data_IF_190315243998
#
_entry.id   IF_190315243998
#
_cell.length_a   1.000
_cell.length_b   1.000
_cell.length_c   1.000
_cell.angle_alpha   90.00
_cell.angle_beta   90.00
_cell.angle_gamma   90.00
#
_symmetry.space_group_name_H-M   'P 1'
#
loop_
_entity.id
_entity.type
_entity.pdbx_description
1 polymer ?
2 non-polymer ?
3 non-polymer ?
4 water ?
#
# COMPACT_ATOMS: atom_id res chain seq x y z
N UNK A 14 -14.45 -19.49 6.17
CA UNK A 14 -13.61 -18.71 5.28
C UNK A 14 -13.73 -17.22 5.56
N UNK A 15 -12.78 -16.46 5.03
CA UNK A 15 -12.70 -15.03 5.25
C UNK A 15 -14.01 -14.33 4.89
N UNK A 16 -14.42 -13.40 5.75
CA UNK A 16 -15.58 -12.53 5.54
C UNK A 16 -15.07 -11.16 5.15
N UNK A 17 -15.30 -10.69 3.92
CA UNK A 17 -14.82 -9.34 3.54
C UNK A 17 -15.42 -8.26 4.43
N UNK A 18 -14.59 -7.35 4.94
CA UNK A 18 -15.12 -6.17 5.65
C UNK A 18 -15.99 -5.34 4.71
N UNK A 19 -16.80 -4.44 5.26
CA UNK A 19 -17.57 -3.52 4.41
C UNK A 19 -16.65 -2.59 3.64
N UNK A 20 -17.14 -2.11 2.50
CA UNK A 20 -16.35 -1.23 1.65
C UNK A 20 -16.21 0.16 2.26
N UNK A 21 -15.01 0.73 2.11
CA UNK A 21 -14.75 2.11 2.50
C UNK A 21 -15.38 3.05 1.47
N UNK A 22 -15.48 4.35 1.78
CA UNK A 22 -16.08 5.27 0.82
C UNK A 22 -15.22 5.45 -0.42
N UNK A 23 -15.90 5.61 -1.55
CA UNK A 23 -15.27 5.97 -2.80
C UNK A 23 -15.86 7.30 -3.24
N UNK A 24 -15.02 8.25 -3.62
CA UNK A 24 -15.46 9.54 -4.11
C UNK A 24 -15.08 9.70 -5.57
N UNK A 25 -15.96 10.36 -6.33
CA UNK A 25 -15.74 10.62 -7.75
C UNK A 25 -15.87 12.12 -7.96
N UNK A 26 -14.85 12.89 -7.60
CA UNK A 26 -14.95 14.35 -7.69
C UNK A 26 -15.20 14.83 -9.12
N UNK A 27 -16.06 15.84 -9.25
CA UNK A 27 -16.17 16.56 -10.49
C UNK A 27 -14.87 17.29 -10.78
N UNK A 28 -14.76 17.83 -12.00
CA UNK A 28 -13.58 18.62 -12.33
C UNK A 28 -13.42 19.81 -11.38
N UNK A 29 -14.54 20.40 -10.95
CA UNK A 29 -14.48 21.52 -10.02
C UNK A 29 -13.92 21.07 -8.67
N UNK A 30 -14.45 19.98 -8.12
CA UNK A 30 -13.96 19.47 -6.85
C UNK A 30 -12.53 18.96 -6.94
N UNK A 31 -12.10 18.55 -8.13
CA UNK A 31 -10.76 17.99 -8.32
C UNK A 31 -9.67 19.05 -8.35
N UNK A 32 -10.04 20.34 -8.29
CA UNK A 32 -9.06 21.40 -8.50
C UNK A 32 -7.96 21.38 -7.43
N UNK A 33 -8.33 21.20 -6.16
CA UNK A 33 -7.37 21.31 -5.06
C UNK A 33 -7.49 20.10 -4.14
N UNK A 34 -6.44 19.28 -4.02
CA UNK A 34 -6.54 18.06 -3.18
C UNK A 34 -6.77 18.34 -1.70
N UNK A 35 -6.07 19.31 -1.10
CA UNK A 35 -6.25 19.54 0.32
C UNK A 35 -7.65 20.05 0.63
N UNK A 36 -8.20 20.90 -0.24
CA UNK A 36 -9.58 21.35 -0.07
C UNK A 36 -10.55 20.19 -0.17
N UNK A 37 -10.33 19.29 -1.13
CA UNK A 37 -11.24 18.16 -1.30
C UNK A 37 -11.17 17.22 -0.10
N UNK A 38 -9.96 16.88 0.33
CA UNK A 38 -9.80 15.99 1.48
C UNK A 38 -10.41 16.62 2.73
N UNK A 39 -10.26 17.94 2.85
CA UNK A 39 -10.91 18.62 3.97
C UNK A 39 -12.42 18.50 3.94
N UNK A 40 -13.00 18.55 2.74
CA UNK A 40 -14.45 18.49 2.63
C UNK A 40 -14.98 17.08 2.90
N UNK A 41 -14.27 16.05 2.44
CA UNK A 41 -14.76 14.69 2.67
C UNK A 41 -14.42 14.17 4.05
N UNK A 42 -13.61 14.91 4.80
CA UNK A 42 -13.12 14.43 6.10
C UNK A 42 -14.23 13.96 7.05
N UNK A 43 -15.38 14.64 7.17
CA UNK A 43 -16.40 14.16 8.13
C UNK A 43 -16.81 12.72 7.90
N UNK A 44 -16.81 12.24 6.65
CA UNK A 44 -17.12 10.83 6.44
C UNK A 44 -15.86 9.97 6.45
N UNK A 45 -14.82 10.38 5.70
CA UNK A 45 -13.66 9.51 5.54
C UNK A 45 -12.88 9.32 6.84
N UNK A 46 -12.86 10.31 7.74
CA UNK A 46 -12.14 10.07 8.98
C UNK A 46 -12.84 9.03 9.84
N UNK A 47 -14.13 8.76 9.59
CA UNK A 47 -14.85 7.72 10.29
C UNK A 47 -14.58 6.33 9.73
N UNK A 48 -13.92 6.22 8.57
CA UNK A 48 -13.56 4.93 8.02
C UNK A 48 -12.06 4.70 7.94
N UNK A 49 -11.25 5.71 8.23
CA UNK A 49 -9.80 5.58 8.19
C UNK A 49 -9.18 5.70 6.81
N UNK A 50 -9.73 5.00 5.84
CA UNK A 50 -9.25 5.09 4.47
C UNK A 50 -10.42 5.46 3.58
N UNK A 51 -10.11 6.09 2.43
CA UNK A 51 -11.10 6.26 1.39
C UNK A 51 -10.42 6.17 0.04
N UNK A 52 -11.22 5.99 -1.00
CA UNK A 52 -10.72 5.89 -2.36
C UNK A 52 -11.22 7.10 -3.15
N UNK A 53 -10.37 7.65 -4.00
CA UNK A 53 -10.76 8.78 -4.85
C UNK A 53 -10.48 8.41 -6.30
N UNK A 54 -11.52 8.47 -7.13
CA UNK A 54 -11.41 8.20 -8.55
C UNK A 54 -11.33 9.52 -9.30
N UNK A 55 -10.22 9.84 -9.95
CA UNK A 55 -10.11 11.11 -10.67
C UNK A 55 -11.09 11.15 -11.84
N UNK A 56 -11.33 12.32 -12.41
CA UNK A 56 -12.16 12.39 -13.62
C UNK A 56 -11.60 11.50 -14.72
N UNK A 57 -12.50 10.98 -15.55
CA UNK A 57 -12.14 9.95 -16.53
C UNK A 57 -11.02 10.43 -17.46
N UNK A 58 -10.98 11.70 -17.80
CA UNK A 58 -9.98 12.22 -18.71
C UNK A 58 -8.68 12.60 -18.02
N UNK A 59 -8.55 12.35 -16.73
CA UNK A 59 -7.30 12.66 -16.01
C UNK A 59 -6.44 11.41 -16.04
N UNK A 60 -5.44 11.39 -16.92
CA UNK A 60 -4.61 10.21 -17.14
C UNK A 60 -3.15 10.63 -17.25
N UNK A 61 -2.44 10.71 -16.12
CA UNK A 61 -1.01 11.03 -16.17
C UNK A 61 -0.23 9.94 -16.89
N UNK A 62 0.79 10.31 -17.66
CA UNK A 62 1.67 9.30 -18.24
C UNK A 62 2.56 8.70 -17.17
N UNK A 63 3.08 7.51 -17.47
CA UNK A 63 4.02 6.86 -16.57
C UNK A 63 5.41 7.30 -16.93
N UNK A 64 6.11 7.91 -15.97
CA UNK A 64 7.33 8.67 -16.26
C UNK A 64 8.60 8.05 -15.70
N UNK A 65 8.55 6.86 -15.11
CA UNK A 65 9.77 6.23 -14.63
C UNK A 65 10.69 5.87 -15.77
N UNK A 66 11.99 5.92 -15.51
CA UNK A 66 13.00 5.43 -16.44
C UNK A 66 12.97 3.91 -16.47
N UNK A 67 12.21 3.34 -17.41
CA UNK A 67 11.89 1.92 -17.37
C UNK A 67 13.07 1.06 -17.83
N UNK A 68 13.88 1.55 -18.77
CA UNK A 68 15.00 0.75 -19.26
C UNK A 68 16.01 0.46 -18.15
N UNK A 69 16.23 1.42 -17.26
CA UNK A 69 17.22 1.28 -16.19
C UNK A 69 16.61 0.84 -14.87
N UNK A 70 15.30 0.64 -14.80
CA UNK A 70 14.63 0.31 -13.55
C UNK A 70 14.99 -1.11 -13.14
N UNK A 71 15.93 -1.24 -12.22
CA UNK A 71 16.39 -2.53 -11.72
C UNK A 71 16.34 -2.52 -10.20
N UNK A 72 15.99 -3.66 -9.61
CA UNK A 72 15.79 -3.67 -8.17
C UNK A 72 15.84 -5.09 -7.65
N UNK A 73 16.20 -5.21 -6.38
CA UNK A 73 16.18 -6.49 -5.69
C UNK A 73 15.05 -6.48 -4.68
N UNK A 74 13.92 -7.12 -4.99
CA UNK A 74 12.77 -7.08 -4.08
C UNK A 74 13.03 -7.89 -2.82
N UNK A 75 12.23 -7.63 -1.80
CA UNK A 75 12.40 -8.39 -0.58
C UNK A 75 11.50 -9.60 -0.57
N UNK A 76 11.93 -10.62 0.11
CA UNK A 76 11.24 -11.91 0.11
C UNK A 76 10.26 -11.93 1.27
N UNK A 77 9.06 -12.42 1.02
CA UNK A 77 8.01 -12.48 2.04
C UNK A 77 7.48 -13.90 2.14
N UNK A 78 7.57 -14.48 3.34
CA UNK A 78 6.96 -15.77 3.64
C UNK A 78 5.62 -15.52 4.30
N UNK A 79 4.52 -15.93 3.65
CA UNK A 79 3.20 -15.49 4.09
C UNK A 79 2.90 -15.96 5.51
N UNK A 80 3.37 -17.16 5.89
CA UNK A 80 3.04 -17.70 7.20
C UNK A 80 4.17 -17.59 8.22
N UNK A 81 5.10 -16.64 8.04
CA UNK A 81 6.28 -16.60 8.91
C UNK A 81 5.89 -16.47 10.38
N UNK A 82 4.82 -15.72 10.69
CA UNK A 82 4.44 -15.51 12.07
C UNK A 82 3.79 -16.76 12.67
N UNK A 83 2.81 -17.33 11.98
CA UNK A 83 2.19 -18.56 12.47
C UNK A 83 3.19 -19.69 12.61
N UNK A 84 4.25 -19.69 11.79
CA UNK A 84 5.22 -20.76 11.79
C UNK A 84 6.19 -20.71 12.98
N UNK A 85 5.96 -19.86 13.98
CA UNK A 85 6.80 -19.84 15.16
C UNK A 85 6.40 -20.94 16.13
N UNK A 89 11.51 -26.52 18.05
CA UNK A 89 12.18 -27.25 16.98
C UNK A 89 12.39 -26.36 15.75
N UNK A 90 13.47 -25.59 15.74
CA UNK A 90 13.74 -24.72 14.59
C UNK A 90 14.04 -25.52 13.33
N UNK A 91 13.61 -24.97 12.20
CA UNK A 91 13.81 -25.61 10.92
C UNK A 91 15.30 -25.67 10.57
N UNK A 92 15.67 -26.69 9.79
CA UNK A 92 17.07 -26.92 9.45
C UNK A 92 17.61 -25.75 8.64
N UNK A 93 18.63 -25.08 9.20
CA UNK A 93 19.33 -23.97 8.53
C UNK A 93 18.37 -22.83 8.20
N UNK A 94 17.62 -22.37 9.21
CA UNK A 94 16.74 -21.23 9.02
C UNK A 94 17.57 -19.96 8.85
N UNK A 95 16.98 -18.97 8.18
CA UNK A 95 17.67 -17.77 7.78
C UNK A 95 18.14 -17.77 6.34
N UNK A 96 18.04 -18.91 5.65
CA UNK A 96 18.48 -19.06 4.27
C UNK A 96 17.36 -19.65 3.42
N UNK A 97 16.12 -19.21 3.69
CA UNK A 97 14.96 -19.86 3.07
C UNK A 97 14.87 -19.59 1.58
N UNK A 98 15.34 -18.43 1.11
CA UNK A 98 15.13 -18.03 -0.27
C UNK A 98 16.39 -17.40 -0.85
N UNK A 99 16.61 -17.64 -2.13
CA UNK A 99 17.75 -17.07 -2.86
C UNK A 99 17.46 -15.64 -3.29
N UNK A 100 18.52 -14.84 -3.42
CA UNK A 100 18.41 -13.42 -3.74
C UNK A 100 18.37 -13.25 -5.25
N UNK A 101 17.49 -12.35 -5.73
CA UNK A 101 17.21 -12.20 -7.15
C UNK A 101 17.04 -10.73 -7.49
N UNK A 102 17.73 -10.27 -8.53
CA UNK A 102 17.54 -8.92 -9.05
C UNK A 102 16.69 -8.97 -10.30
N UNK A 103 15.80 -7.99 -10.45
CA UNK A 103 14.86 -7.94 -11.56
C UNK A 103 14.91 -6.58 -12.24
N UNK A 104 14.44 -6.57 -13.49
CA UNK A 104 13.93 -5.36 -14.11
C UNK A 104 12.43 -5.29 -13.89
N UNK A 105 11.85 -4.16 -14.23
CA UNK A 105 10.40 -4.05 -14.17
C UNK A 105 9.76 -5.15 -15.02
N UNK A 106 10.33 -5.40 -16.19
CA UNK A 106 9.77 -6.39 -17.11
C UNK A 106 9.92 -7.80 -16.55
N UNK A 107 11.13 -8.14 -16.09
CA UNK A 107 11.37 -9.50 -15.64
C UNK A 107 10.63 -9.78 -14.33
N UNK A 108 10.45 -8.76 -13.50
CA UNK A 108 9.61 -8.96 -12.32
C UNK A 108 8.17 -9.22 -12.72
N UNK A 109 7.67 -8.48 -13.71
CA UNK A 109 6.31 -8.70 -14.17
C UNK A 109 6.11 -10.08 -14.77
N UNK A 110 7.08 -10.56 -15.53
CA UNK A 110 6.98 -11.91 -16.07
C UNK A 110 6.97 -12.94 -14.94
N UNK A 111 7.85 -12.76 -13.95
CA UNK A 111 7.84 -13.62 -12.79
C UNK A 111 6.50 -13.57 -12.07
N UNK A 112 5.95 -12.36 -11.91
CA UNK A 112 4.74 -12.17 -11.12
C UNK A 112 3.53 -12.82 -11.78
N UNK A 113 3.37 -12.60 -13.09
CA UNK A 113 2.24 -13.19 -13.80
C UNK A 113 2.35 -14.72 -13.86
N UNK A 114 3.56 -15.23 -14.11
CA UNK A 114 3.76 -16.68 -14.08
C UNK A 114 3.39 -17.27 -12.72
N UNK A 115 3.81 -16.61 -11.63
CA UNK A 115 3.46 -17.12 -10.31
C UNK A 115 1.96 -17.20 -10.14
N UNK A 116 1.25 -16.14 -10.51
CA UNK A 116 -0.18 -16.09 -10.20
C UNK A 116 -0.96 -17.02 -11.10
N UNK A 117 -0.65 -17.03 -12.39
CA UNK A 117 -1.37 -17.93 -13.29
C UNK A 117 -1.10 -19.39 -12.94
N UNK A 118 0.13 -19.71 -12.52
CA UNK A 118 0.42 -21.06 -12.07
C UNK A 118 -0.30 -21.39 -10.77
N UNK A 119 -0.31 -20.45 -9.81
CA UNK A 119 -0.98 -20.70 -8.54
C UNK A 119 -2.45 -21.00 -8.75
N UNK A 120 -3.14 -20.18 -9.53
CA UNK A 120 -4.59 -20.32 -9.63
C UNK A 120 -5.02 -21.15 -10.83
N UNK A 121 -4.09 -21.52 -11.70
CA UNK A 121 -4.40 -22.30 -12.91
C UNK A 121 -5.39 -21.55 -13.81
N UNK A 122 -5.21 -20.24 -13.94
CA UNK A 122 -6.06 -19.46 -14.84
C UNK A 122 -5.33 -18.18 -15.21
N UNK A 123 -5.74 -17.51 -16.28
CA UNK A 123 -5.10 -16.24 -16.65
C UNK A 123 -5.24 -15.24 -15.51
N UNK A 124 -4.22 -14.40 -15.33
CA UNK A 124 -4.14 -13.60 -14.11
C UNK A 124 -5.35 -12.69 -13.96
N UNK A 125 -5.88 -12.16 -15.06
CA UNK A 125 -7.00 -11.23 -14.94
C UNK A 125 -8.33 -11.92 -14.73
N UNK A 126 -8.38 -13.24 -14.83
CA UNK A 126 -9.62 -13.97 -14.58
C UNK A 126 -9.75 -14.41 -13.14
N UNK A 127 -8.75 -14.18 -12.30
CA UNK A 127 -8.83 -14.62 -10.91
C UNK A 127 -9.65 -13.59 -10.12
N UNK A 128 -10.76 -13.97 -9.50
CA UNK A 128 -11.59 -12.99 -8.79
C UNK A 128 -10.83 -12.38 -7.62
N UNK A 129 -11.01 -11.07 -7.42
CA UNK A 129 -10.34 -10.40 -6.29
C UNK A 129 -10.74 -11.04 -4.97
N UNK A 130 -11.99 -11.46 -4.84
CA UNK A 130 -12.44 -12.11 -3.61
C UNK A 130 -11.72 -13.44 -3.38
N UNK A 131 -11.37 -14.15 -4.46
CA UNK A 131 -10.65 -15.40 -4.29
C UNK A 131 -9.21 -15.17 -3.85
N UNK A 132 -8.51 -14.21 -4.48
CA UNK A 132 -7.17 -13.90 -4.02
C UNK A 132 -7.19 -13.51 -2.55
N UNK A 133 -8.17 -12.69 -2.16
CA UNK A 133 -8.29 -12.26 -0.77
C UNK A 133 -8.52 -13.45 0.17
N UNK A 134 -9.44 -14.35 -0.20
CA UNK A 134 -9.69 -15.53 0.64
C UNK A 134 -8.44 -16.39 0.76
N UNK A 135 -7.72 -16.58 -0.34
CA UNK A 135 -6.55 -17.44 -0.31
C UNK A 135 -5.39 -16.78 0.42
N UNK A 136 -5.24 -15.46 0.29
CA UNK A 136 -4.20 -14.77 1.03
C UNK A 136 -4.31 -15.04 2.52
N UNK A 137 -5.51 -14.82 3.09
CA UNK A 137 -5.65 -14.97 4.54
C UNK A 137 -5.58 -16.43 4.95
N UNK A 138 -5.99 -17.35 4.09
CA UNK A 138 -5.81 -18.77 4.40
C UNK A 138 -4.31 -19.11 4.49
N UNK A 139 -3.52 -18.61 3.56
CA UNK A 139 -2.09 -18.93 3.54
C UNK A 139 -1.36 -18.31 4.71
N UNK A 140 -1.81 -17.13 5.16
CA UNK A 140 -1.13 -16.44 6.25
C UNK A 140 -1.20 -17.27 7.52
N UNK A 141 -2.29 -18.00 7.72
CA UNK A 141 -2.50 -18.80 8.91
C UNK A 141 -2.17 -20.27 8.70
N UNK A 142 -1.71 -20.66 7.51
CA UNK A 142 -1.49 -22.06 7.19
C UNK A 142 -0.06 -22.49 7.52
N UNK A 143 0.07 -23.54 8.31
CA UNK A 143 1.38 -24.12 8.61
C UNK A 143 1.71 -25.32 7.75
N UNK A 144 0.78 -25.79 6.92
CA UNK A 144 1.04 -26.93 6.05
C UNK A 144 1.53 -26.55 4.67
N UNK A 145 1.34 -25.29 4.28
CA UNK A 145 1.64 -24.80 2.94
C UNK A 145 2.46 -23.52 3.11
N UNK A 146 3.69 -23.52 2.57
CA UNK A 146 4.59 -22.39 2.73
C UNK A 146 4.75 -21.71 1.38
N UNK A 147 4.10 -20.56 1.24
CA UNK A 147 4.13 -19.77 0.02
C UNK A 147 5.05 -18.58 0.26
N UNK A 148 5.91 -18.30 -0.71
CA UNK A 148 6.91 -17.25 -0.62
C UNK A 148 6.79 -16.38 -1.86
N UNK A 149 6.69 -15.07 -1.66
CA UNK A 149 6.59 -14.12 -2.77
C UNK A 149 7.64 -13.04 -2.57
N UNK A 150 7.66 -12.09 -3.48
CA UNK A 150 8.67 -11.04 -3.53
C UNK A 150 7.96 -9.71 -3.74
N UNK A 151 8.49 -8.65 -3.14
CA UNK A 151 7.85 -7.35 -3.15
C UNK A 151 8.91 -6.30 -3.40
N UNK A 152 8.78 -5.56 -4.51
CA UNK A 152 9.65 -4.42 -4.73
C UNK A 152 9.19 -3.20 -3.96
N UNK A 153 9.35 -3.19 -2.65
CA UNK A 153 8.73 -2.20 -1.80
C UNK A 153 9.72 -1.13 -1.35
N UNK A 154 9.20 0.07 -1.09
CA UNK A 154 9.97 1.16 -0.52
C UNK A 154 11.16 1.52 -1.41
N UNK A 155 10.89 1.68 -2.70
CA UNK A 155 11.90 2.14 -3.65
C UNK A 155 11.79 3.65 -3.75
N UNK A 156 12.89 4.35 -3.47
CA UNK A 156 12.86 5.81 -3.49
C UNK A 156 12.61 6.33 -4.91
N UNK A 157 11.72 7.32 -5.02
CA UNK A 157 11.51 7.95 -6.33
C UNK A 157 12.75 8.72 -6.79
N UNK A 158 13.73 8.91 -5.92
CA UNK A 158 14.98 9.52 -6.36
C UNK A 158 15.80 8.57 -7.22
N UNK A 159 15.56 7.26 -7.13
CA UNK A 159 16.42 6.28 -7.78
C UNK A 159 16.23 6.27 -9.29
N UNK A 160 15.01 6.00 -9.74
CA UNK A 160 14.71 5.97 -11.17
C UNK A 160 13.66 7.01 -11.55
N UNK A 161 13.39 7.95 -10.67
CA UNK A 161 12.38 8.96 -10.92
C UNK A 161 11.02 8.54 -10.40
N UNK A 162 10.13 9.52 -10.33
CA UNK A 162 8.76 9.27 -9.95
C UNK A 162 7.99 8.67 -11.11
N UNK A 163 6.89 7.98 -10.79
CA UNK A 163 5.95 7.57 -11.83
C UNK A 163 5.21 8.73 -12.45
N UNK A 164 5.10 9.85 -11.74
CA UNK A 164 4.54 11.07 -12.29
C UNK A 164 5.61 11.88 -13.01
N UNK A 165 5.25 12.59 -14.08
CA UNK A 165 6.21 13.54 -14.67
C UNK A 165 6.55 14.65 -13.67
N UNK A 166 7.81 15.05 -13.68
CA UNK A 166 8.32 16.09 -12.78
C UNK A 166 9.16 17.05 -13.59
N UNK A 167 8.93 18.35 -13.41
CA UNK A 167 9.65 19.39 -14.14
C UNK A 167 10.98 19.69 -13.45
N UNK A 168 11.83 18.68 -13.36
CA UNK A 168 13.16 18.83 -12.77
C UNK A 168 14.28 18.74 -13.80
N UNK A 169 13.96 18.59 -15.08
CA UNK A 169 14.96 18.59 -16.12
C UNK A 169 15.67 17.27 -16.35
N UNK A 170 15.32 16.23 -15.61
CA UNK A 170 15.99 14.93 -15.77
C UNK A 170 15.38 14.09 -16.88
N UNK A 171 14.15 14.40 -17.29
CA UNK A 171 13.45 13.61 -18.29
C UNK A 171 12.55 14.54 -19.10
N UNK A 172 12.36 14.19 -20.37
CA UNK A 172 11.57 15.03 -21.26
C UNK A 172 10.10 14.98 -20.86
N UNK A 173 9.44 16.13 -20.98
CA UNK A 173 8.01 16.26 -20.71
C UNK A 173 7.36 16.79 -21.97
N UNK A 174 6.40 16.03 -22.52
CA UNK A 174 5.65 16.51 -23.65
C UNK A 174 4.70 17.63 -23.21
N UNK A 175 4.27 18.48 -24.15
CA UNK A 175 3.34 19.55 -23.77
C UNK A 175 2.06 19.05 -23.11
N UNK A 176 1.46 17.96 -23.63
CA UNK A 176 0.21 17.49 -23.02
C UNK A 176 0.42 16.80 -21.68
N UNK A 177 1.67 16.57 -21.27
CA UNK A 177 1.98 16.00 -19.97
C UNK A 177 2.36 17.06 -18.94
N UNK A 178 2.59 18.29 -19.35
CA UNK A 178 3.01 19.32 -18.39
C UNK A 178 1.93 19.53 -17.34
N UNK A 179 0.66 19.45 -17.72
CA UNK A 179 -0.41 19.65 -16.75
C UNK A 179 -0.31 18.62 -15.62
N UNK A 180 0.20 17.43 -15.92
CA UNK A 180 0.39 16.44 -14.86
C UNK A 180 1.60 16.75 -13.99
N UNK A 181 2.67 17.30 -14.57
CA UNK A 181 3.81 17.68 -13.75
C UNK A 181 3.46 18.79 -12.77
N UNK A 182 2.46 19.60 -13.09
CA UNK A 182 2.06 20.73 -12.27
C UNK A 182 0.83 20.44 -11.42
N UNK A 183 0.19 19.29 -11.60
CA UNK A 183 -1.05 18.99 -10.90
C UNK A 183 -0.85 18.91 -9.38
N UNK A 184 -1.84 19.42 -8.65
CA UNK A 184 -1.82 19.25 -7.21
C UNK A 184 -1.98 17.81 -6.76
N UNK A 185 -2.45 16.93 -7.64
CA UNK A 185 -2.59 15.51 -7.35
C UNK A 185 -1.36 14.70 -7.75
N UNK A 186 -0.40 15.32 -8.41
CA UNK A 186 0.94 14.75 -8.54
C UNK A 186 1.54 14.62 -7.15
N UNK A 187 1.89 13.40 -6.73
CA UNK A 187 2.35 13.19 -5.36
C UNK A 187 3.63 13.96 -5.05
N UNK A 188 4.38 14.35 -6.07
CA UNK A 188 5.55 15.19 -5.83
C UNK A 188 5.19 16.62 -5.45
N UNK A 189 3.94 17.03 -5.66
CA UNK A 189 3.50 18.39 -5.36
C UNK A 189 2.63 18.47 -4.11
N UNK A 190 2.59 17.41 -3.28
CA UNK A 190 1.89 17.45 -2.00
C UNK A 190 2.75 18.13 -0.94
N UNK A 191 2.13 18.87 -0.02
CA UNK A 191 2.92 19.49 1.06
C UNK A 191 3.42 18.44 2.02
N UNK A 192 4.70 18.55 2.41
CA UNK A 192 5.29 17.50 3.25
C UNK A 192 5.99 18.09 4.47
N UNK A 193 6.07 19.42 4.56
CA UNK A 193 6.79 20.07 5.64
C UNK A 193 5.86 20.31 6.83
N UNK A 194 6.15 19.66 7.95
CA UNK A 194 5.37 19.85 9.17
C UNK A 194 5.78 21.14 9.88
N UNK A 195 4.81 21.84 10.44
CA UNK A 195 5.10 23.05 11.20
C UNK A 195 5.71 22.71 12.54
N UNK A 196 6.74 23.46 12.93
CA UNK A 196 7.36 23.28 14.24
C UNK A 196 8.28 24.47 14.52
N UNK A 197 8.55 24.70 15.80
CA UNK A 197 9.55 25.70 16.15
C UNK A 197 10.93 25.25 15.67
N UNK A 198 11.20 23.94 15.75
CA UNK A 198 12.46 23.40 15.26
C UNK A 198 12.67 23.67 13.78
N UNK A 199 11.60 23.66 13.00
CA UNK A 199 11.71 23.97 11.57
C UNK A 199 12.23 25.37 11.33
N UNK A 200 12.03 26.29 12.27
CA UNK A 200 12.59 27.64 12.17
C UNK A 200 13.96 27.71 12.78
N UNK A 201 14.22 26.93 13.85
CA UNK A 201 15.54 26.93 14.47
C UNK A 201 16.57 26.37 13.50
N UNK A 202 16.24 25.26 12.83
CA UNK A 202 17.10 24.71 11.79
C UNK A 202 16.91 25.45 10.47
N UNK A 209 10.94 15.21 2.20
CA UNK A 209 10.59 13.85 1.84
C UNK A 209 10.12 13.77 0.38
N UNK A 210 10.23 12.58 -0.21
CA UNK A 210 9.82 12.35 -1.59
C UNK A 210 8.98 11.08 -1.62
N UNK A 211 8.23 10.86 -2.70
CA UNK A 211 7.40 9.65 -2.75
C UNK A 211 8.24 8.39 -2.87
N UNK A 212 7.68 7.29 -2.38
CA UNK A 212 8.27 5.97 -2.52
C UNK A 212 7.44 5.14 -3.49
N UNK A 213 8.09 4.13 -4.10
CA UNK A 213 7.50 3.32 -5.14
C UNK A 213 7.36 1.87 -4.68
N UNK A 214 6.33 1.20 -5.18
CA UNK A 214 5.99 -0.15 -4.73
C UNK A 214 5.63 -0.99 -5.95
N UNK A 215 6.45 -1.99 -6.26
CA UNK A 215 6.21 -2.91 -7.38
C UNK A 215 5.68 -4.20 -6.78
N UNK A 216 4.38 -4.46 -6.93
CA UNK A 216 3.74 -5.57 -6.27
C UNK A 216 3.58 -6.77 -7.17
N UNK A 217 3.42 -7.93 -6.54
CA UNK A 217 2.96 -9.17 -7.17
C UNK A 217 1.88 -9.77 -6.29
N UNK A 218 1.21 -10.78 -6.82
CA UNK A 218 0.15 -11.45 -6.06
C UNK A 218 0.66 -11.91 -4.70
N UNK A 219 -0.05 -11.53 -3.63
CA UNK A 219 0.13 -11.91 -2.23
C UNK A 219 1.21 -11.06 -1.55
N UNK A 220 1.93 -10.22 -2.26
CA UNK A 220 2.85 -9.33 -1.57
C UNK A 220 2.01 -8.37 -0.73
N UNK A 221 2.55 -7.99 0.44
CA UNK A 221 1.67 -7.42 1.44
C UNK A 221 2.42 -6.48 2.37
N UNK A 222 1.63 -5.71 3.13
CA UNK A 222 2.14 -4.83 4.17
C UNK A 222 1.26 -4.99 5.39
N UNK A 223 1.85 -5.02 6.59
CA UNK A 223 1.05 -5.31 7.76
C UNK A 223 0.54 -4.01 8.39
N UNK A 224 -0.22 -4.18 9.47
CA UNK A 224 -0.95 -3.08 10.10
C UNK A 224 0.00 -2.03 10.66
N UNK A 225 -0.25 -0.76 10.33
CA UNK A 225 0.65 0.28 10.83
C UNK A 225 -0.04 1.63 10.71
N UNK A 226 0.52 2.62 11.41
CA UNK A 226 0.21 4.01 11.18
C UNK A 226 1.50 4.71 10.78
N UNK A 227 1.38 5.95 10.35
CA UNK A 227 2.52 6.71 9.86
C UNK A 227 3.22 7.44 11.00
N UNK A 228 4.51 7.72 10.78
CA UNK A 228 5.23 8.60 11.70
C UNK A 228 4.50 9.93 11.83
N UNK A 229 4.50 10.48 13.04
CA UNK A 229 3.81 11.74 13.33
C UNK A 229 2.31 11.65 13.09
N UNK A 230 1.77 10.43 13.00
CA UNK A 230 0.35 10.19 12.68
C UNK A 230 -0.06 10.93 11.40
N UNK A 231 0.84 10.93 10.41
CA UNK A 231 0.63 11.72 9.21
C UNK A 231 -0.49 11.14 8.35
N UNK A 232 -1.15 12.03 7.59
CA UNK A 232 -1.90 11.58 6.41
C UNK A 232 -0.95 10.89 5.44
N UNK A 233 -1.50 10.01 4.61
CA UNK A 233 -0.75 9.52 3.47
C UNK A 233 -1.69 9.41 2.28
N UNK A 234 -1.09 9.45 1.10
CA UNK A 234 -1.86 9.30 -0.14
C UNK A 234 -1.10 8.35 -1.04
N UNK A 235 -1.84 7.54 -1.80
CA UNK A 235 -1.26 6.46 -2.58
C UNK A 235 -1.93 6.48 -3.94
N UNK A 236 -1.14 6.37 -5.01
CA UNK A 236 -1.69 6.32 -6.36
C UNK A 236 -1.22 5.04 -7.05
N UNK A 237 -2.16 4.30 -7.64
CA UNK A 237 -1.80 3.08 -8.35
C UNK A 237 -1.64 3.44 -9.83
N UNK A 238 -0.39 3.47 -10.29
CA UNK A 238 -0.09 3.92 -11.65
C UNK A 238 -0.65 2.96 -12.69
N UNK A 239 -0.49 1.66 -12.45
CA UNK A 239 -0.95 0.64 -13.39
C UNK A 239 -0.92 -0.72 -12.70
N UNK A 240 -1.54 -1.70 -13.32
CA UNK A 240 -1.47 -3.05 -12.84
C UNK A 240 -2.76 -3.51 -12.20
N UNK A 241 -2.67 -4.68 -11.59
CA UNK A 241 -3.79 -5.29 -10.90
C UNK A 241 -4.02 -4.59 -9.57
N UNK A 242 -5.19 -4.76 -8.95
CA UNK A 242 -5.53 -3.91 -7.80
C UNK A 242 -4.68 -4.21 -6.58
N UNK A 243 -4.65 -3.20 -5.71
CA UNK A 243 -4.07 -3.29 -4.37
C UNK A 243 -5.25 -3.31 -3.41
N UNK A 244 -5.33 -4.35 -2.59
CA UNK A 244 -6.44 -4.51 -1.65
C UNK A 244 -6.03 -3.92 -0.30
N UNK A 245 -6.89 -3.06 0.24
CA UNK A 245 -6.60 -2.33 1.48
C UNK A 245 -7.57 -2.72 2.58
N UNK A 246 -7.09 -2.64 3.82
CA UNK A 246 -7.95 -2.62 4.99
C UNK A 246 -7.59 -1.40 5.81
N UNK A 247 -8.61 -0.73 6.34
CA UNK A 247 -8.39 0.45 7.16
C UNK A 247 -9.24 0.42 8.39
N UNK A 248 -8.72 1.06 9.45
CA UNK A 248 -9.41 1.20 10.73
C UNK A 248 -9.44 2.69 11.07
N UNK A 249 -10.59 3.26 11.40
CA UNK A 249 -10.63 4.70 11.74
C UNK A 249 -9.82 4.99 12.99
N UNK A 250 -9.33 6.24 13.05
CA UNK A 250 -8.45 6.63 14.16
C UNK A 250 -9.16 6.53 15.50
N UNK A 251 -10.49 6.66 15.54
CA UNK A 251 -11.15 6.56 16.84
C UNK A 251 -11.05 5.15 17.42
N UNK A 252 -10.71 4.15 16.59
CA UNK A 252 -10.55 2.79 17.06
C UNK A 252 -9.08 2.37 17.15
N UNK A 253 -8.14 3.32 17.09
CA UNK A 253 -6.72 2.98 17.15
C UNK A 253 -6.37 2.22 18.41
N UNK A 254 -6.82 2.71 19.58
CA UNK A 254 -6.47 2.04 20.83
C UNK A 254 -7.13 0.68 20.93
N UNK A 255 -8.33 0.52 20.37
CA UNK A 255 -8.96 -0.80 20.33
C UNK A 255 -8.10 -1.78 19.55
N UNK A 256 -7.59 -1.36 18.38
CA UNK A 256 -6.75 -2.26 17.59
C UNK A 256 -5.49 -2.60 18.35
N UNK A 257 -4.85 -1.59 18.96
CA UNK A 257 -3.61 -1.83 19.69
C UNK A 257 -3.84 -2.77 20.86
N UNK A 258 -5.00 -2.67 21.51
CA UNK A 258 -5.31 -3.60 22.59
C UNK A 258 -5.52 -5.02 22.09
N UNK A 259 -6.21 -5.20 20.95
CA UNK A 259 -6.35 -6.54 20.40
C UNK A 259 -5.00 -7.11 20.02
N UNK A 260 -4.14 -6.27 19.42
CA UNK A 260 -2.78 -6.70 19.09
C UNK A 260 -2.05 -7.18 20.34
N UNK A 261 -2.08 -6.37 21.40
CA UNK A 261 -1.40 -6.75 22.64
C UNK A 261 -1.93 -8.08 23.18
N UNK A 262 -3.25 -8.27 23.14
CA UNK A 262 -3.83 -9.51 23.66
C UNK A 262 -3.41 -10.73 22.84
N UNK A 263 -3.33 -10.58 21.51
CA UNK A 263 -3.20 -11.74 20.64
C UNK A 263 -1.84 -11.85 19.96
N UNK A 264 -1.02 -10.81 19.98
CA UNK A 264 0.30 -10.90 19.36
C UNK A 264 1.21 -11.83 20.15
N UNK A 265 2.21 -12.41 19.49
CA UNK A 265 3.18 -13.24 20.20
C UNK A 265 3.84 -12.47 21.34
N UNK A 266 4.02 -13.16 22.47
CA UNK A 266 4.54 -12.50 23.66
C UNK A 266 5.93 -11.92 23.44
N UNK A 267 6.77 -12.62 22.66
CA UNK A 267 8.13 -12.14 22.42
C UNK A 267 8.13 -10.78 21.74
N UNK A 268 7.09 -10.48 20.96
CA UNK A 268 7.00 -9.19 20.29
C UNK A 268 6.07 -8.21 21.00
N UNK A 269 5.33 -8.67 22.02
CA UNK A 269 4.31 -7.82 22.63
C UNK A 269 4.93 -6.58 23.26
N UNK A 270 6.13 -6.72 23.83
CA UNK A 270 6.81 -5.64 24.53
C UNK A 270 7.66 -4.76 23.61
N UNK A 271 7.67 -5.02 22.32
CA UNK A 271 8.53 -4.22 21.45
C UNK A 271 7.93 -2.84 21.22
N UNK A 272 8.78 -1.81 21.07
CA UNK A 272 8.26 -0.49 20.69
C UNK A 272 7.49 -0.56 19.39
N UNK A 273 6.56 0.40 19.22
CA UNK A 273 5.61 0.34 18.12
C UNK A 273 6.29 0.37 16.76
N UNK A 274 7.37 1.16 16.62
CA UNK A 274 8.06 1.25 15.34
C UNK A 274 8.65 -0.09 14.92
N UNK A 275 9.03 -0.92 15.88
CA UNK A 275 9.51 -2.26 15.57
C UNK A 275 8.37 -3.27 15.51
N UNK A 276 7.39 -3.17 16.40
CA UNK A 276 6.29 -4.13 16.38
C UNK A 276 5.53 -4.05 15.06
N UNK A 277 5.43 -2.85 14.48
CA UNK A 277 4.74 -2.65 13.20
C UNK A 277 5.42 -3.34 12.04
N UNK A 278 6.62 -3.88 12.21
CA UNK A 278 7.22 -4.67 11.15
C UNK A 278 6.61 -6.06 11.06
N UNK A 279 5.92 -6.52 12.11
CA UNK A 279 5.41 -7.90 12.17
C UNK A 279 3.96 -7.97 12.63
N UNK A 280 3.22 -6.87 12.52
CA UNK A 280 1.84 -6.84 13.01
C UNK A 280 0.86 -7.31 11.93
N UNK A 281 0.99 -8.55 11.49
CA UNK A 281 0.04 -9.11 10.54
C UNK A 281 -1.14 -9.69 11.32
N UNK A 282 -2.35 -9.37 10.89
CA UNK A 282 -3.52 -9.86 11.61
C UNK A 282 -4.71 -9.88 10.67
N UNK A 283 -5.36 -11.03 10.60
CA UNK A 283 -6.57 -11.21 9.81
C UNK A 283 -7.62 -10.18 10.22
N UNK A 284 -8.15 -9.39 9.28
CA UNK A 284 -9.20 -8.41 9.63
C UNK A 284 -10.38 -9.00 10.40
N UNK A 285 -10.74 -10.27 10.17
CA UNK A 285 -11.88 -10.83 10.89
C UNK A 285 -11.58 -10.98 12.38
N UNK A 286 -10.31 -11.14 12.75
CA UNK A 286 -9.97 -11.17 14.17
C UNK A 286 -10.26 -9.83 14.82
N UNK A 287 -9.89 -8.74 14.16
CA UNK A 287 -10.21 -7.41 14.67
C UNK A 287 -11.70 -7.20 14.74
N UNK A 288 -12.41 -7.58 13.68
CA UNK A 288 -13.86 -7.36 13.62
C UNK A 288 -14.57 -8.15 14.72
N UNK A 289 -14.13 -9.39 14.97
CA UNK A 289 -14.72 -10.17 16.04
C UNK A 289 -14.54 -9.51 17.40
N UNK A 290 -13.48 -8.70 17.55
CA UNK A 290 -13.23 -8.00 18.80
C UNK A 290 -13.76 -6.57 18.79
N UNK A 291 -14.69 -6.26 17.89
CA UNK A 291 -15.35 -4.97 17.90
C UNK A 291 -14.58 -3.83 17.25
N UNK A 292 -13.50 -4.13 16.54
CA UNK A 292 -12.76 -3.10 15.82
C UNK A 292 -13.44 -2.88 14.47
N UNK A 293 -13.87 -1.67 14.15
CA UNK A 293 -14.39 -1.41 12.79
C UNK A 293 -13.27 -1.49 11.76
N UNK A 294 -13.50 -2.25 10.70
CA UNK A 294 -12.54 -2.41 9.61
C UNK A 294 -13.28 -2.18 8.30
N UNK A 295 -12.67 -1.43 7.39
CA UNK A 295 -13.19 -1.22 6.05
C UNK A 295 -12.17 -1.70 5.02
N UNK A 296 -12.65 -2.08 3.84
CA UNK A 296 -11.78 -2.61 2.81
C UNK A 296 -11.97 -1.82 1.51
N UNK A 297 -11.00 -1.95 0.60
CA UNK A 297 -11.24 -1.51 -0.77
C UNK A 297 -10.27 -2.22 -1.69
N UNK A 298 -10.66 -2.36 -2.96
CA UNK A 298 -9.73 -2.69 -4.03
C UNK A 298 -9.39 -1.40 -4.77
N UNK A 299 -8.16 -0.94 -4.61
CA UNK A 299 -7.66 0.22 -5.33
C UNK A 299 -7.23 -0.21 -6.71
N UNK A 300 -7.89 0.30 -7.75
CA UNK A 300 -7.59 -0.12 -9.11
C UNK A 300 -6.69 0.91 -9.78
N UNK A 301 -6.11 0.53 -10.91
CA UNK A 301 -5.23 1.42 -11.65
C UNK A 301 -5.88 2.77 -11.89
N UNK A 302 -5.14 3.84 -11.61
CA UNK A 302 -5.61 5.19 -11.77
C UNK A 302 -6.38 5.76 -10.60
N UNK A 303 -6.47 5.03 -9.47
CA UNK A 303 -7.21 5.50 -8.31
C UNK A 303 -6.27 5.82 -7.15
N UNK A 304 -6.68 6.80 -6.34
CA UNK A 304 -5.98 7.21 -5.13
C UNK A 304 -6.60 6.57 -3.91
N UNK A 305 -5.77 6.25 -2.92
CA UNK A 305 -6.25 5.94 -1.58
C UNK A 305 -5.64 6.97 -0.64
N UNK A 306 -6.48 7.57 0.20
CA UNK A 306 -6.02 8.48 1.26
C UNK A 306 -6.22 7.80 2.59
N UNK A 307 -5.19 7.83 3.44
CA UNK A 307 -5.29 7.34 4.81
C UNK A 307 -5.25 8.55 5.74
N UNK A 308 -6.15 8.56 6.70
CA UNK A 308 -6.27 9.71 7.60
C UNK A 308 -5.34 9.55 8.80
N UNK A 309 -5.10 10.63 9.55
CA UNK A 309 -4.13 10.55 10.67
C UNK A 309 -4.49 9.47 11.68
N UNK A 310 -3.49 8.65 12.01
CA UNK A 310 -3.62 7.57 12.99
C UNK A 310 -4.66 6.52 12.58
N UNK A 311 -4.89 6.39 11.27
CA UNK A 311 -5.73 5.31 10.74
C UNK A 311 -4.84 4.11 10.43
N UNK A 312 -4.98 3.05 11.20
CA UNK A 312 -4.23 1.83 10.92
C UNK A 312 -4.63 1.25 9.58
N UNK A 313 -3.65 0.81 8.80
CA UNK A 313 -3.97 0.20 7.51
C UNK A 313 -3.00 -0.93 7.21
N UNK A 314 -3.48 -1.84 6.35
CA UNK A 314 -2.72 -3.00 5.93
C UNK A 314 -3.29 -3.42 4.58
N UNK A 315 -2.58 -4.31 3.90
CA UNK A 315 -3.12 -4.75 2.60
C UNK A 315 -2.22 -5.73 1.89
N UNK A 316 -2.62 -6.08 0.67
CA UNK A 316 -1.83 -6.97 -0.16
C UNK A 316 -2.15 -6.65 -1.61
N UNK A 317 -1.30 -7.12 -2.52
CA UNK A 317 -1.47 -6.86 -3.93
C UNK A 317 -2.12 -8.05 -4.62
N UNK A 318 -3.04 -7.75 -5.55
CA UNK A 318 -3.74 -8.80 -6.30
C UNK A 318 -2.88 -9.39 -7.40
N UNK A 319 -1.85 -8.66 -7.84
CA UNK A 319 -1.03 -9.07 -8.95
C UNK A 319 0.02 -8.01 -9.22
N UNK A 320 0.67 -8.15 -10.37
CA UNK A 320 1.70 -7.23 -10.80
C UNK A 320 1.15 -5.81 -10.89
N UNK A 321 1.71 -4.88 -10.12
CA UNK A 321 1.23 -3.51 -10.16
C UNK A 321 2.34 -2.58 -9.74
N UNK A 322 2.05 -1.28 -9.78
CA UNK A 322 3.04 -0.24 -9.53
C UNK A 322 2.34 0.91 -8.83
N UNK A 323 2.73 1.18 -7.57
CA UNK A 323 2.10 2.20 -6.78
C UNK A 323 3.13 3.20 -6.29
N UNK A 324 2.66 4.41 -6.00
CA UNK A 324 3.50 5.49 -5.49
C UNK A 324 2.80 6.10 -4.30
N UNK A 325 3.54 6.39 -3.24
CA UNK A 325 2.92 6.87 -2.02
C UNK A 325 3.77 7.93 -1.35
N UNK A 326 3.13 8.82 -0.61
CA UNK A 326 3.86 9.83 0.16
C UNK A 326 3.02 10.24 1.35
N UNK A 327 3.70 10.62 2.43
CA UNK A 327 3.02 11.22 3.59
C UNK A 327 2.92 12.72 3.36
N UNK A 328 1.77 13.30 3.69
CA UNK A 328 1.58 14.73 3.48
C UNK A 328 0.98 15.36 4.72
N UNK A 329 1.08 16.69 4.80
CA UNK A 329 0.58 17.41 5.95
C UNK A 329 -0.37 18.50 5.49
N UNK A 330 -1.32 18.83 6.34
CA UNK A 330 -2.38 19.75 5.99
C UNK A 330 -2.22 21.08 6.72
#
# INVERSE_FOLDING_TARGET
HNMAGVGPGGYAAEFVPPPECPVFEPSWEEFTDPLSFIGRIRPLAEKTGICKIRPPKDWQPPFACEVKSFRFTPRVQRLNELEAMTRVRPREAFGFEQAVREYTLQSFGEMADNFKSDYFNMPVHMVPTELVEKEFWRLVSSIEEDVIVEYGADISSKDFGSGFPVKDGRRKILPEEEEYALSGWNLNNMPVLEQSVLAHINVDISGMKVPWLYVGMCFSSFCWHIEDHWSYSINYLHWGEPKTWYGVPSHAAEQLEEVMRELAPELFESQPDLLHQLVTIMNPNVLMEHGVPVYRTNQCAGEFVVTFPRAYHSGFNQGYNFAEAVNFCT
#
